data_IF_479120754804
#
_entry.id   IF_479120754804
#
_cell.length_a   1.000
_cell.length_b   1.000
_cell.length_c   1.000
_cell.angle_alpha   90.00
_cell.angle_beta   90.00
_cell.angle_gamma   90.00
#
_symmetry.space_group_name_H-M   'P 1'
#
loop_
_entity.id
_entity.type
_entity.pdbx_description
1 polymer ?
#
# COMPACT_ATOMS: atom_id res chain seq x y z
N UNK A 1 19.60 -6.53 74.84
CA UNK A 1 19.75 -7.25 73.77
C UNK A 1 17.83 -6.37 72.83
N UNK A 2 18.65 -5.90 71.92
CA UNK A 2 16.96 -5.46 71.11
C UNK A 2 17.48 -5.24 69.61
N UNK A 3 16.78 -6.29 68.69
CA UNK A 3 17.12 -6.71 67.17
C UNK A 3 16.77 -5.16 66.61
N UNK A 4 17.72 -4.60 65.90
CA UNK A 4 17.49 -3.58 65.17
C UNK A 4 17.14 -4.45 63.53
N UNK A 5 15.96 -4.21 63.31
CA UNK A 5 15.68 -4.14 61.67
C UNK A 5 15.95 -3.28 60.53
N UNK A 6 16.95 -3.73 59.89
CA UNK A 6 17.27 -2.97 58.71
C UNK A 6 16.26 -3.23 57.45
N UNK A 7 15.58 -2.29 57.48
CA UNK A 7 14.22 -2.04 56.26
C UNK A 7 15.27 -1.89 54.68
N UNK A 8 15.61 -3.10 54.10
CA UNK A 8 16.68 -2.39 52.80
C UNK A 8 15.34 -2.12 51.84
N UNK A 9 15.38 -0.78 51.58
CA UNK A 9 14.00 -0.63 50.79
C UNK A 9 14.82 -0.53 49.29
N UNK A 10 14.46 -1.46 48.62
CA UNK A 10 14.98 -2.23 47.11
C UNK A 10 14.03 -0.68 45.93
N UNK A 11 14.94 0.23 45.94
CA UNK A 11 14.95 0.75 44.70
C UNK A 11 14.82 0.24 43.39
N UNK A 12 13.02 -0.32 43.39
CA UNK A 12 12.99 -0.51 42.01
C UNK A 12 12.88 0.49 40.76
N UNK A 13 14.65 0.59 40.36
CA UNK A 13 14.43 1.51 38.97
C UNK A 13 13.07 1.14 38.06
N UNK A 14 12.05 1.48 37.75
CA UNK A 14 11.56 1.45 36.68
C UNK A 14 12.15 1.24 35.34
N UNK A 15 12.87 0.51 34.75
CA UNK A 15 13.03 0.63 33.39
C UNK A 15 11.70 1.11 32.41
N UNK A 16 11.54 2.06 32.52
CA UNK A 16 10.65 2.61 31.64
C UNK A 16 10.46 1.75 30.27
N UNK A 17 9.79 1.18 29.50
CA UNK A 17 9.93 1.01 28.50
C UNK A 17 9.97 2.11 27.48
N UNK A 18 11.33 2.15 26.94
CA UNK A 18 11.48 3.31 26.05
C UNK A 18 10.34 3.62 25.08
N UNK A 19 9.64 4.44 25.06
CA UNK A 19 8.46 4.73 24.53
C UNK A 19 9.23 4.71 22.64
N UNK A 20 9.13 4.29 22.54
CA UNK A 20 9.34 4.54 20.68
C UNK A 20 9.03 5.74 20.07
N UNK A 21 9.75 6.88 19.91
CA UNK A 21 9.21 7.78 19.48
C UNK A 21 8.25 7.87 18.26
N UNK A 22 6.64 8.02 18.54
CA UNK A 22 5.47 7.96 17.99
C UNK A 22 5.29 9.65 16.84
N UNK A 23 5.38 9.62 15.62
CA UNK A 23 4.82 10.38 14.73
C UNK A 23 6.17 11.46 14.60
N UNK A 24 6.93 10.67 13.93
CA UNK A 24 8.05 11.63 13.11
C UNK A 24 8.07 11.42 11.43
N UNK A 25 7.67 12.30 10.86
CA UNK A 25 8.27 11.87 9.87
C UNK A 25 9.30 10.89 9.07
N UNK A 26 9.26 9.52 9.30
CA UNK A 26 10.68 8.76 8.54
C UNK A 26 10.61 8.53 7.45
N UNK A 27 11.47 8.88 6.75
CA UNK A 27 11.26 8.66 5.38
C UNK A 27 12.01 7.47 4.99
N UNK A 28 11.14 6.79 4.55
CA UNK A 28 11.89 5.46 4.64
C UNK A 28 12.57 4.97 3.51
N UNK A 29 13.66 4.55 4.58
CA UNK A 29 15.01 4.42 4.38
C UNK A 29 14.82 3.09 3.17
N UNK A 30 14.73 3.10 1.90
CA UNK A 30 15.06 1.88 0.69
C UNK A 30 16.58 1.64 0.65
N UNK A 31 16.71 0.16 1.37
CA UNK A 31 18.36 -0.38 1.85
C UNK A 31 18.62 -1.76 0.26
N UNK A 32 18.67 -1.52 -0.86
CA UNK A 32 18.83 -2.73 -1.57
C UNK A 32 19.63 -3.16 -1.47
N UNK A 33 21.01 -2.39 -1.24
CA UNK A 33 22.31 -2.91 -1.43
C UNK A 33 23.09 -3.17 -0.32
N UNK A 34 22.00 -3.23 0.85
CA UNK A 34 22.83 -3.36 2.29
C UNK A 34 22.13 -4.99 2.44
N UNK A 35 22.88 -6.10 2.32
CA UNK A 35 23.25 -7.50 2.40
C UNK A 35 21.92 -7.90 3.98
N UNK A 36 21.57 -8.42 3.70
CA UNK A 36 20.69 -8.88 5.07
C UNK A 36 19.43 -8.42 5.42
N UNK A 37 19.13 -7.36 4.75
CA UNK A 37 17.83 -6.71 4.81
C UNK A 37 17.02 -7.38 3.69
N UNK A 38 15.57 -7.18 4.38
CA UNK A 38 14.68 -7.43 3.49
C UNK A 38 14.41 -6.81 2.16
N UNK A 39 14.97 -5.31 2.33
CA UNK A 39 15.07 -4.83 0.78
C UNK A 39 16.17 -5.57 -0.15
N UNK A 40 17.24 -5.69 -0.25
CA UNK A 40 18.24 -6.41 -1.22
C UNK A 40 17.78 -8.21 -1.19
N UNK A 41 17.04 -8.47 -0.41
CA UNK A 41 16.68 -9.67 -0.36
C UNK A 41 15.53 -9.83 -1.46
N UNK A 42 14.62 -8.99 -1.54
CA UNK A 42 13.48 -8.93 -2.52
C UNK A 42 14.32 -8.62 -3.44
N UNK A 43 14.68 -7.18 -3.83
CA UNK A 43 15.29 -7.09 -4.85
C UNK A 43 16.14 -8.01 -5.58
N UNK A 44 16.96 -8.36 -5.19
CA UNK A 44 17.53 -9.85 -5.76
C UNK A 44 16.43 -11.40 -6.18
N UNK A 45 15.68 -10.97 -5.94
CA UNK A 45 14.29 -11.83 -6.26
C UNK A 45 14.01 -10.78 -7.23
N UNK A 46 13.68 -10.00 -7.77
CA UNK A 46 13.19 -9.19 -8.76
C UNK A 46 12.25 -8.08 -8.60
N UNK A 47 11.92 -8.23 -6.94
CA UNK A 47 10.70 -7.03 -6.86
C UNK A 47 11.37 -5.67 -7.03
N UNK A 48 10.42 -5.01 -7.12
CA UNK A 48 10.72 -3.64 -7.08
C UNK A 48 9.81 -2.95 -6.28
N UNK A 49 10.43 -1.73 -5.45
CA UNK A 49 10.02 -1.57 -3.98
C UNK A 49 9.18 0.20 -4.53
N UNK A 50 8.19 0.24 -3.79
CA UNK A 50 7.26 1.10 -3.57
C UNK A 50 7.11 1.75 -2.32
N UNK A 51 7.69 3.14 -2.15
CA UNK A 51 7.09 3.60 -0.87
C UNK A 51 5.58 3.86 -0.39
N UNK A 52 5.08 3.30 0.60
CA UNK A 52 3.92 4.01 0.52
C UNK A 52 3.85 5.46 2.31
N UNK A 53 2.91 5.76 2.37
CA UNK A 53 2.62 6.47 3.66
C UNK A 53 1.52 5.88 4.74
N UNK A 54 2.34 5.85 5.97
CA UNK A 54 0.89 5.28 6.55
C UNK A 54 0.53 7.05 7.04
N UNK A 55 -0.95 6.62 7.28
CA UNK A 55 -1.80 7.49 7.67
C UNK A 55 -1.88 7.59 9.39
N UNK A 56 -2.89 8.75 9.63
CA UNK A 56 -3.45 8.82 10.92
C UNK A 56 -4.45 7.39 11.48
N UNK A 57 -5.14 6.80 10.59
CA UNK A 57 -6.02 5.69 10.86
C UNK A 57 -5.34 4.20 10.90
N UNK A 58 -4.37 4.37 10.46
CA UNK A 58 -3.39 3.51 10.95
C UNK A 58 -3.10 2.54 8.96
N UNK A 59 -3.87 3.40 7.95
CA UNK A 59 -3.94 2.55 6.69
C UNK A 59 -2.61 3.06 5.94
N UNK A 60 -2.34 2.19 5.04
CA UNK A 60 -1.45 2.57 4.14
C UNK A 60 -2.01 2.87 2.78
N UNK A 61 -1.28 4.16 2.50
CA UNK A 61 -1.61 4.94 1.14
C UNK A 61 0.06 4.60 0.08
N UNK A 62 -0.42 4.08 -0.93
CA UNK A 62 0.72 4.09 -2.31
C UNK A 62 -0.07 4.96 -3.48
N UNK A 63 1.38 5.67 -3.72
CA UNK A 63 0.67 6.44 -5.07
C UNK A 63 0.55 5.58 -6.04
N UNK A 64 -0.39 5.93 -7.02
CA UNK A 64 -0.71 5.11 -8.45
C UNK A 64 -0.85 6.06 -9.29
N UNK A 65 -1.02 6.11 -10.58
CA UNK A 65 -0.97 6.82 -11.91
C UNK A 65 -1.51 5.91 -12.42
N UNK A 66 -3.04 6.50 -13.10
CA UNK A 66 -4.19 5.65 -13.79
C UNK A 66 -3.80 6.61 -15.23
N UNK A 67 -4.02 6.69 -16.20
CA UNK A 67 -4.01 7.30 -17.41
C UNK A 67 -3.72 8.74 -17.60
N UNK A 68 -1.96 8.46 -17.04
CA UNK A 68 -1.59 9.77 -16.58
C UNK A 68 -1.78 11.10 -15.70
N UNK A 69 -2.77 10.51 -14.41
CA UNK A 69 -3.36 11.07 -13.85
C UNK A 69 -2.80 10.62 -12.19
N UNK A 70 -2.49 11.14 -11.05
CA UNK A 70 -1.75 10.36 -10.11
C UNK A 70 -2.76 10.59 -9.06
N UNK A 71 -2.93 9.65 -7.73
CA UNK A 71 -3.63 9.69 -6.49
C UNK A 71 -3.10 8.84 -5.83
N UNK A 72 -3.68 9.34 -4.40
CA UNK A 72 -3.09 7.88 -3.66
C UNK A 72 -4.47 6.53 -3.13
N UNK A 73 -4.34 5.52 -3.13
CA UNK A 73 -4.89 4.44 -3.16
C UNK A 73 -4.26 3.64 -2.09
N UNK A 74 -5.80 3.08 -1.25
CA UNK A 74 -5.47 2.37 0.10
C UNK A 74 -5.01 1.33 -0.86
N UNK A 75 -3.91 0.68 -0.15
CA UNK A 75 -3.77 -1.24 0.32
C UNK A 75 -4.36 -1.58 0.82
N UNK A 76 -5.05 -2.79 0.19
CA UNK A 76 -6.26 -3.83 1.38
C UNK A 76 -6.42 -4.79 1.32
N UNK A 77 -5.78 -5.71 1.58
CA UNK A 77 -5.61 -7.11 1.40
C UNK A 77 -7.34 -7.95 1.35
N UNK A 78 -7.89 -6.94 2.68
CA UNK A 78 -9.24 -7.22 2.53
C UNK A 78 -10.13 -7.35 1.11
N UNK A 79 -9.95 -6.42 0.07
CA UNK A 79 -10.84 -6.12 -1.41
C UNK A 79 -10.18 -7.10 -2.37
N UNK A 80 -11.71 -7.81 -2.34
CA UNK A 80 -11.17 -8.55 -3.39
C UNK A 80 -10.82 -8.17 -5.23
N UNK A 81 -10.99 -7.03 -5.28
CA UNK A 81 -10.89 -6.00 -6.73
C UNK A 81 -10.48 -4.58 -6.11
N UNK A 82 -9.78 -4.20 -7.07
CA UNK A 82 -9.45 -2.47 -6.74
C UNK A 82 -10.40 -1.96 -7.58
N UNK A 83 -10.72 -1.18 -6.46
CA UNK A 83 -11.46 -0.23 -6.73
C UNK A 83 -11.18 1.60 -6.51
N UNK A 84 -11.70 2.04 -7.93
CA UNK A 84 -11.88 3.56 -8.02
C UNK A 84 -13.51 4.60 -7.55
N UNK A 85 -13.06 5.67 -6.59
CA UNK A 85 -14.20 6.50 -6.09
C UNK A 85 -14.85 6.62 -8.14
N UNK A 86 -15.80 6.93 -8.10
CA UNK A 86 -16.76 7.61 -8.63
C UNK A 86 -16.42 8.83 -9.32
N UNK A 87 -15.98 10.01 -8.36
CA UNK A 87 -15.30 10.80 -7.98
C UNK A 87 -14.58 11.16 -9.01
N UNK A 88 -14.06 10.63 -9.10
CA UNK A 88 -12.60 10.46 -9.57
C UNK A 88 -12.27 9.72 -11.35
N UNK A 89 -13.25 8.96 -11.62
CA UNK A 89 -13.60 8.57 -13.01
C UNK A 89 -13.45 9.47 -14.62
N UNK A 90 -13.92 10.36 -14.21
CA UNK A 90 -14.19 12.26 -14.90
C UNK A 90 -12.18 12.62 -15.09
N UNK A 91 -12.25 12.56 -14.25
CA UNK A 91 -10.48 13.52 -14.20
C UNK A 91 -9.51 12.00 -14.09
N UNK A 92 -9.55 10.79 -14.47
CA UNK A 92 -8.74 10.17 -14.84
C UNK A 92 -9.18 9.49 -15.53
N UNK A 93 -10.05 9.78 -16.79
CA UNK A 93 -10.63 9.85 -18.02
C UNK A 93 -11.15 7.97 -18.32
N UNK A 94 -11.48 7.34 -17.49
CA UNK A 94 -12.13 6.36 -17.56
C UNK A 94 -13.46 5.76 -17.86
N UNK A 95 -13.89 5.35 -19.21
CA UNK A 95 -14.73 4.91 -20.13
C UNK A 95 -15.44 3.80 -19.69
N UNK A 96 -16.87 3.94 -19.63
CA UNK A 96 -17.56 2.47 -19.36
C UNK A 96 -17.41 1.22 -19.89
N UNK A 97 -16.85 0.00 -19.80
CA UNK A 97 -16.54 -1.21 -20.09
C UNK A 97 -17.46 -1.69 -21.10
N UNK A 98 -18.14 -2.08 -21.77
CA UNK A 98 -18.90 -2.74 -22.80
C UNK A 98 -18.73 -4.13 -22.35
N UNK A 99 -17.85 -4.76 -22.07
CA UNK A 99 -17.72 -6.11 -22.55
C UNK A 99 -18.14 -6.85 -21.38
N UNK A 100 -18.14 -6.31 -20.06
CA UNK A 100 -18.13 -7.19 -18.49
C UNK A 100 -19.29 -6.66 -18.06
N UNK A 101 -20.46 -5.78 -18.31
CA UNK A 101 -21.31 -6.09 -18.02
C UNK A 101 -22.05 -6.91 -18.31
N UNK A 102 -21.53 -7.68 -19.44
CA UNK A 102 -22.39 -9.37 -19.33
C UNK A 102 -21.75 -10.38 -18.70
N UNK A 103 -20.55 -10.40 -17.91
CA UNK A 103 -19.72 -10.74 -17.20
C UNK A 103 -20.14 -10.71 -15.43
N UNK A 104 -19.73 -9.70 -15.00
CA UNK A 104 -20.04 -9.60 -13.40
C UNK A 104 -21.10 -9.39 -13.34
N UNK A 105 -22.19 -9.38 -14.04
CA UNK A 105 -23.55 -9.26 -13.43
C UNK A 105 -24.41 -8.57 -12.47
N UNK A 106 -24.13 -6.89 -12.42
CA UNK A 106 -24.28 -6.00 -11.61
C UNK A 106 -23.89 -6.68 -10.15
N UNK A 107 -23.14 -6.87 -9.70
CA UNK A 107 -22.65 -7.42 -8.43
C UNK A 107 -22.48 -6.18 -7.72
N UNK A 108 -23.72 -5.70 -6.47
CA UNK A 108 -23.39 -4.81 -5.47
C UNK A 108 -22.13 -5.23 -5.04
N UNK A 109 -20.76 -4.43 -5.34
CA UNK A 109 -19.46 -4.49 -4.04
C UNK A 109 -20.08 -4.36 -2.60
N UNK A 110 -19.64 -5.19 -1.38
CA UNK A 110 -20.03 -4.62 -0.30
C UNK A 110 -20.00 -3.42 0.07
N UNK A 111 -21.17 -2.59 0.44
CA UNK A 111 -20.96 -1.35 1.39
C UNK A 111 -21.02 -0.35 0.00
N UNK A 112 -20.77 -0.64 -0.93
CA UNK A 112 -20.73 0.32 -2.58
C UNK A 112 -21.70 0.25 -3.30
N UNK A 113 -22.41 1.30 -3.71
CA UNK A 113 -23.75 1.18 -4.41
C UNK A 113 -23.27 0.85 -5.81
N UNK A 114 -23.86 1.30 -6.79
CA UNK A 114 -23.73 0.72 -8.16
C UNK A 114 -22.57 0.76 -8.58
N UNK A 115 -21.82 -0.55 -8.84
CA UNK A 115 -20.94 -0.60 -9.36
C UNK A 115 -20.32 -1.24 -10.75
N UNK A 116 -19.41 -0.33 -11.42
CA UNK A 116 -19.32 -0.36 -12.69
C UNK A 116 -17.95 -0.41 -13.19
N UNK A 117 -17.96 -1.26 -14.28
CA UNK A 117 -16.32 -2.16 -14.78
C UNK A 117 -16.43 -0.48 -15.69
N UNK A 118 -14.88 0.08 -15.57
CA UNK A 118 -14.23 1.04 -16.52
C UNK A 118 -12.78 0.67 -17.54
N UNK A 119 -12.68 0.58 -18.22
CA UNK A 119 -11.34 0.40 -19.01
C UNK A 119 -10.10 1.59 -18.59
N UNK A 120 -9.11 0.99 -18.77
CA UNK A 120 -7.85 1.94 -18.49
C UNK A 120 -6.82 1.59 -19.39
N UNK A 121 -6.43 2.63 -20.02
CA UNK A 121 -5.32 2.57 -20.75
C UNK A 121 -4.17 1.95 -20.32
N UNK A 122 -3.72 2.90 -19.08
CA UNK A 122 -2.14 2.68 -18.41
C UNK A 122 -2.39 2.47 -16.54
N UNK A 123 -2.23 2.26 -16.30
CA UNK A 123 -1.62 1.68 -14.43
C UNK A 123 -0.34 1.59 -14.30
N UNK A 124 -0.29 2.46 -13.17
CA UNK A 124 1.29 2.73 -12.74
C UNK A 124 1.33 2.68 -10.91
N UNK A 125 2.01 1.55 -10.17
CA UNK A 125 1.97 2.05 -8.96
C UNK A 125 3.68 2.25 -8.69
N UNK A 126 4.28 3.36 -8.17
CA UNK A 126 5.40 4.00 -8.47
C UNK A 126 6.28 3.68 -9.56
N UNK A 127 7.40 2.87 -9.77
CA UNK A 127 7.75 3.02 -11.41
C UNK A 127 7.30 1.16 -11.32
N UNK A 128 6.06 0.46 -11.00
CA UNK A 128 5.95 -0.27 -11.48
C UNK A 128 4.54 -0.32 -12.70
N UNK A 129 4.20 -0.80 -13.77
CA UNK A 129 3.26 -1.07 -14.61
C UNK A 129 2.79 -2.37 -13.93
N UNK A 130 1.32 -2.31 -13.65
CA UNK A 130 -0.24 -2.38 -13.13
C UNK A 130 -0.28 -3.53 -15.00
N UNK A 131 -1.11 -4.51 -14.47
CA UNK A 131 -1.54 -5.44 -15.23
C UNK A 131 -2.51 -5.59 -15.51
N UNK A 132 -3.50 -4.57 -15.47
CA UNK A 132 -5.17 -4.37 -15.74
C UNK A 132 -5.38 -3.27 -16.42
N UNK A 133 -6.08 -3.81 -17.46
CA UNK A 133 -6.90 -3.47 -18.65
C UNK A 133 -8.07 -2.85 -18.29
N UNK A 134 -8.65 -3.35 -16.61
CA UNK A 134 -9.72 -2.64 -16.05
C UNK A 134 -9.96 -2.20 -14.81
N UNK A 135 -10.86 -1.48 -14.44
CA UNK A 135 -10.43 -1.23 -12.83
C UNK A 135 -12.07 -1.47 -12.93
N UNK A 136 -12.68 -1.42 -11.33
CA UNK A 136 -14.11 -1.44 -11.15
C UNK A 136 -13.91 -0.02 -10.62
N UNK A 137 -15.03 0.99 -10.93
CA UNK A 137 -15.49 2.14 -10.30
C UNK A 137 -17.15 2.24 -9.16
N UNK A 138 -17.04 2.34 -8.38
CA UNK A 138 -18.03 1.98 -7.40
C UNK A 138 -18.57 3.58 -6.18
N UNK A 139 -19.47 4.11 -5.74
CA UNK A 139 -19.10 5.21 -4.86
C UNK A 139 -18.82 4.50 -3.76
N UNK A 140 -17.69 5.28 -3.18
CA UNK A 140 -17.39 5.04 -2.45
C UNK A 140 -17.09 6.43 -1.34
N UNK A 141 -17.94 6.82 -1.13
CA UNK A 141 -17.83 8.49 -1.13
C UNK A 141 -18.10 8.43 0.37
N UNK A 142 -18.60 8.02 1.51
CA UNK A 142 -18.76 8.02 2.92
C UNK A 142 -17.23 7.22 3.67
N UNK A 143 -16.80 6.55 3.01
CA UNK A 143 -15.63 5.65 3.45
C UNK A 143 -14.49 6.81 3.01
N UNK A 144 -14.21 6.92 1.75
CA UNK A 144 -13.16 7.59 1.71
C UNK A 144 -13.10 8.95 1.77
N UNK A 145 -14.09 9.69 1.95
CA UNK A 145 -14.15 11.16 2.10
C UNK A 145 -13.61 10.93 3.94
N UNK A 146 -14.24 10.18 4.40
CA UNK A 146 -13.82 10.07 6.27
C UNK A 146 -12.47 9.55 5.97
N UNK A 147 -11.41 9.29 5.12
CA UNK A 147 -10.07 8.63 5.59
C UNK A 147 -9.20 10.34 4.79
N UNK A 148 -9.57 10.41 3.82
CA UNK A 148 -9.03 11.98 3.01
C UNK A 148 -9.34 12.99 4.38
N UNK A 149 -10.71 13.25 4.68
CA UNK A 149 -10.70 14.15 5.33
C UNK A 149 -9.26 14.18 7.01
N UNK A 150 -9.90 12.91 7.06
CA UNK A 150 -9.04 12.73 8.42
C UNK A 150 -7.51 12.70 8.49
N UNK A 151 -7.47 12.48 7.34
CA UNK A 151 -5.57 12.04 6.63
C UNK A 151 -4.87 12.80 5.70
N UNK A 152 -5.90 14.38 5.44
CA UNK A 152 -5.58 15.69 4.39
C UNK A 152 -4.86 14.81 3.08
N UNK A 153 -5.18 13.92 2.89
CA UNK A 153 -5.31 13.32 1.30
C UNK A 153 -5.97 12.80 0.58
N UNK A 154 -5.66 12.89 -0.65
CA UNK A 154 -6.33 12.72 -1.81
C UNK A 154 -6.60 11.43 -2.35
N UNK A 155 -7.30 10.95 -1.49
CA UNK A 155 -7.47 9.13 -1.92
C UNK A 155 -8.28 8.93 -2.99
N UNK A 156 -8.01 8.21 -4.02
CA UNK A 156 -8.86 7.85 -4.88
C UNK A 156 -9.50 6.90 -5.00
N UNK A 157 -9.12 5.63 -4.51
CA UNK A 157 -9.47 4.52 -4.23
C UNK A 157 -8.91 3.31 -3.26
N UNK A 158 -8.97 2.26 -3.72
CA UNK A 158 -8.67 1.01 -3.22
C UNK A 158 -7.98 0.09 -4.28
N UNK A 159 -6.62 -0.15 -3.86
CA UNK A 159 -5.90 -1.16 -4.03
C UNK A 159 -5.92 -2.74 -3.71
N UNK A 160 -6.94 -3.52 -4.41
CA UNK A 160 -6.84 -5.02 -4.17
C UNK A 160 -6.34 -5.78 -4.49
N UNK A 161 -6.90 -6.75 -4.50
CA UNK A 161 -6.20 -8.61 -4.26
C UNK A 161 -5.77 -9.18 -5.69
N UNK A 162 -6.90 -8.55 -6.94
CA UNK A 162 -6.82 -8.60 -8.21
C UNK A 162 -5.17 -8.03 -8.49
N UNK A 163 -4.52 -6.63 -8.47
CA UNK A 163 -3.61 -6.18 -8.37
C UNK A 163 -2.37 -6.90 -7.30
N UNK A 164 -2.92 -6.92 -6.43
CA UNK A 164 -1.74 -7.56 -5.26
C UNK A 164 -1.04 -9.32 -5.23
N UNK A 165 -2.02 -9.97 -5.81
CA UNK A 165 -1.39 -11.12 -6.18
C UNK A 165 -0.99 -11.35 -7.48
N UNK A 166 -1.16 -10.59 -8.24
CA UNK A 166 -0.71 -10.97 -9.66
C UNK A 166 0.27 -9.75 -9.54
N UNK A 167 0.57 -8.72 -8.46
CA UNK A 167 2.14 -8.86 -8.51
C UNK A 167 2.85 -8.97 -7.26
N UNK A 168 2.15 -10.73 -7.18
CA UNK A 168 2.98 -11.12 -5.57
C UNK A 168 3.18 -10.33 -4.84
N UNK A 169 2.69 -9.37 -4.44
CA UNK A 169 2.96 -8.23 -3.71
C UNK A 169 3.51 -8.94 -2.13
N UNK A 170 4.53 -7.91 -1.52
CA UNK A 170 4.61 -7.96 -0.25
C UNK A 170 5.14 -7.07 0.54
N UNK A 171 4.40 -6.67 1.61
CA UNK A 171 3.78 -5.60 2.35
C UNK A 171 4.88 -5.57 3.67
N UNK A 172 5.33 -4.82 3.27
CA UNK A 172 6.20 -4.42 5.23
C UNK A 172 5.44 -3.26 5.35
N UNK A 173 4.78 -4.08 6.35
CA UNK A 173 3.86 -2.80 7.48
C UNK A 173 4.79 -1.46 8.31
N UNK A 174 6.12 -2.29 9.15
CA UNK A 174 6.68 -1.43 9.90
C UNK A 174 7.89 -0.16 8.79
N UNK A 175 8.03 -0.66 7.82
CA UNK A 175 8.87 0.69 7.38
C UNK A 175 7.89 0.94 6.17
N UNK A 176 6.59 0.51 6.20
CA UNK A 176 5.62 1.39 5.01
C UNK A 176 6.40 1.39 3.81
N UNK A 177 6.49 -0.10 3.33
CA UNK A 177 7.15 -0.30 1.72
C UNK A 177 6.17 -1.18 1.22
N UNK A 178 5.88 -1.28 0.35
CA UNK A 178 5.02 -2.30 -0.74
C UNK A 178 6.09 -2.65 -2.09
N UNK A 179 6.51 -4.20 -2.04
CA UNK A 179 7.40 -4.62 -2.69
C UNK A 179 6.32 -5.67 -4.29
N UNK A 180 6.75 -5.49 -5.10
CA UNK A 180 5.58 -5.77 -6.43
C UNK A 180 6.59 -6.60 -7.70
N UNK A 181 6.39 -7.18 -8.12
CA UNK A 181 6.73 -7.71 -9.36
C UNK A 181 6.71 -6.93 -10.71
N UNK A 182 7.07 -6.50 -11.51
CA UNK A 182 6.12 -6.12 -13.04
C UNK A 182 5.51 -7.29 -13.35
N UNK A 183 6.06 -8.66 -14.12
CA UNK A 183 6.13 -9.70 -14.39
C UNK A 183 5.33 -10.97 -14.05
N UNK A 184 4.46 -11.49 -14.46
CA UNK A 184 3.59 -12.50 -13.76
C UNK A 184 4.32 -13.88 -13.97
N UNK A 185 5.28 -13.91 -13.16
CA UNK A 185 6.88 -15.07 -13.25
C UNK A 185 7.10 -15.06 -11.72
N UNK A 186 7.48 -16.41 -11.30
CA UNK A 186 8.32 -16.92 -10.43
C UNK A 186 9.28 -15.79 -9.95
N UNK A 187 9.60 -15.26 -9.10
CA UNK A 187 10.63 -14.32 -8.62
C UNK A 187 11.90 -15.36 -8.66
N UNK A 188 12.80 -14.67 -9.56
CA UNK A 188 14.37 -15.43 -9.87
C UNK A 188 15.74 -14.13 -9.58
N UNK A 189 16.49 -14.86 -9.42
CA UNK A 189 17.28 -14.04 -8.64
C UNK A 189 17.61 -13.34 -10.15
N UNK A 190 18.56 -11.53 -9.33
CA UNK A 190 18.39 -10.81 -10.92
C UNK A 190 20.03 -10.60 -10.57
N UNK A 191 20.85 -10.19 -11.13
CA UNK A 191 22.16 -9.98 -11.03
C UNK A 191 22.11 -8.16 -9.95
N UNK A 192 23.05 -8.58 -8.61
CA UNK A 192 22.99 -7.40 -7.37
C UNK A 192 23.01 -5.44 -8.05
N UNK A 193 23.88 -5.72 -8.95
CA UNK A 193 24.41 -4.53 -10.02
C UNK A 193 22.98 -4.30 -10.48
N UNK A 194 21.43 -4.43 -10.47
CA UNK A 194 20.49 -3.69 -10.71
C UNK A 194 19.69 -3.43 -9.54
N UNK A 195 20.30 -3.72 -8.45
CA UNK A 195 19.75 -3.61 -6.73
C UNK A 195 20.36 -2.27 -6.18
N UNK A 196 19.81 -0.86 -6.90
CA UNK A 196 20.54 0.44 -6.79
C UNK A 196 19.35 1.31 -6.03
N UNK A 197 19.34 2.07 -4.94
CA UNK A 197 18.89 2.86 -4.43
C UNK A 197 18.30 4.28 -4.79
N UNK A 198 18.61 4.54 -6.31
CA UNK A 198 18.52 5.46 -7.27
C UNK A 198 17.53 4.72 -8.49
N UNK A 199 17.56 3.69 -8.46
CA UNK A 199 16.38 3.47 -9.27
C UNK A 199 15.15 3.01 -9.47
N UNK A 200 14.70 3.83 -8.53
CA UNK A 200 13.07 3.15 -7.90
C UNK A 200 12.31 4.73 -7.40
N UNK A 201 12.87 5.63 -6.76
CA UNK A 201 12.25 6.74 -6.16
C UNK A 201 12.26 8.25 -7.01
#
# INVERSE_FOLDING_TARGET
MKRAIVILSALVTSTGCEQLPGGANRTVEYRPTESGTVDHALCLLGFTAVPMREVSTGHHLAEATINGQTASFVIDTGANVSVIDNAYAERFGLEPSADVLSRLGARSIAGAGKAQQASIDTFVIGPVTIRQETIVSADLGQMLSALGQATNSDVAGIIGQDVLTEHRAVIDVSRSMLHLIAEDTDPAPVPAVQCSAESNV
#
